data_IF_411002747125
#
_entry.id   IF_411002747125
#
_cell.length_a   1.000
_cell.length_b   1.000
_cell.length_c   1.000
_cell.angle_alpha   90.00
_cell.angle_beta   90.00
_cell.angle_gamma   90.00
#
_symmetry.space_group_name_H-M   'P 1'
#
loop_
_entity.id
_entity.type
_entity.pdbx_description
1 polymer ?
#
# COMPACT_ATOMS: atom_id res chain seq x y z
N UNK A 1 -32.52 18.98 -6.95
CA UNK A 1 -31.25 18.07 -7.83
C UNK A 1 -30.26 18.22 -7.10
N UNK A 2 -30.00 18.88 -5.92
CA UNK A 2 -28.49 18.77 -5.35
C UNK A 2 -27.94 17.43 -5.06
N UNK A 3 -28.81 17.17 -4.53
CA UNK A 3 -28.41 15.29 -3.65
C UNK A 3 -27.85 14.63 -5.06
N UNK A 4 -28.03 14.76 -6.20
CA UNK A 4 -27.11 13.94 -7.45
C UNK A 4 -26.26 13.87 -7.35
N UNK A 5 -25.14 14.71 -6.92
CA UNK A 5 -23.83 15.68 -7.28
C UNK A 5 -23.38 14.64 -5.98
N UNK A 6 -23.14 13.92 -4.84
CA UNK A 6 -22.66 13.50 -3.99
C UNK A 6 -21.95 12.24 -4.32
N UNK A 7 -23.14 11.60 -5.12
CA UNK A 7 -22.57 10.12 -6.10
C UNK A 7 -21.78 10.21 -6.75
N UNK A 8 -21.88 10.98 -7.51
CA UNK A 8 -20.16 11.44 -8.53
C UNK A 8 -19.11 11.68 -7.71
N UNK A 9 -18.96 12.36 -6.56
CA UNK A 9 -17.77 12.35 -5.77
C UNK A 9 -17.46 10.90 -5.34
N UNK A 10 -18.40 10.49 -4.99
CA UNK A 10 -17.62 8.95 -4.13
C UNK A 10 -17.44 8.06 -5.13
N UNK A 11 -18.11 7.97 -6.07
CA UNK A 11 -17.55 7.27 -7.65
C UNK A 11 -16.39 7.54 -8.04
N UNK A 12 -15.88 8.78 -7.88
CA UNK A 12 -14.81 9.26 -8.51
C UNK A 12 -13.23 9.24 -7.19
N UNK A 13 -13.88 9.09 -6.03
CA UNK A 13 -13.14 8.72 -4.71
C UNK A 13 -12.63 6.96 -4.98
N UNK A 14 -13.76 6.41 -4.89
CA UNK A 14 -13.67 4.44 -5.32
C UNK A 14 -12.93 4.28 -6.36
N UNK A 15 -12.87 5.46 -8.11
CA UNK A 15 -12.10 5.16 -8.95
C UNK A 15 -10.61 5.11 -8.89
N UNK A 16 -10.59 6.50 -7.94
CA UNK A 16 -9.25 6.97 -7.50
C UNK A 16 -8.68 5.49 -6.58
N UNK A 17 -9.32 5.34 -5.75
CA UNK A 17 -8.56 4.00 -4.91
C UNK A 17 -8.47 2.83 -5.52
N UNK A 18 -9.29 2.59 -6.74
CA UNK A 18 -8.97 1.42 -6.90
C UNK A 18 -7.96 1.71 -8.36
N UNK A 19 -7.86 2.54 -8.80
CA UNK A 19 -6.74 2.69 -9.91
C UNK A 19 -5.22 3.55 -9.99
N UNK A 20 -5.37 4.59 -8.74
CA UNK A 20 -4.57 5.39 -8.77
C UNK A 20 -3.57 5.01 -7.69
N UNK A 21 -2.17 4.23 -7.77
CA UNK A 21 -1.27 3.30 -7.10
C UNK A 21 -0.84 4.31 -5.41
N UNK A 22 -0.78 3.45 -4.55
CA UNK A 22 0.08 4.06 -3.31
C UNK A 22 0.61 3.64 -3.37
N UNK A 23 1.95 3.95 -2.40
CA UNK A 23 2.83 3.52 -1.69
C UNK A 23 3.21 1.52 -1.78
N UNK A 24 1.94 0.99 -1.57
CA UNK A 24 1.34 -0.11 -0.96
C UNK A 24 -0.23 -0.38 -1.14
N UNK A 25 0.07 -1.61 -2.64
CA UNK A 25 -1.61 -2.11 -2.84
C UNK A 25 -1.35 -3.46 -2.60
N UNK A 26 -2.80 -3.42 -2.52
CA UNK A 26 -3.18 -5.37 -1.80
C UNK A 26 -4.00 -5.35 -2.96
N UNK A 27 -3.68 -6.43 -3.57
CA UNK A 27 -4.64 -6.88 -4.63
C UNK A 27 -6.02 -7.75 -4.13
N UNK A 28 -7.14 -7.37 -3.48
CA UNK A 28 -7.68 -8.95 -2.71
C UNK A 28 -8.82 -9.26 -3.67
N UNK A 29 -9.26 -10.61 -3.76
CA UNK A 29 -10.26 -11.31 -4.60
C UNK A 29 -11.61 -11.56 -3.45
N UNK A 30 -12.26 -10.74 -4.22
CA UNK A 30 -14.05 -11.00 -3.30
C UNK A 30 -15.30 -11.46 -4.50
N UNK A 31 -16.13 -11.89 -4.12
CA UNK A 31 -17.17 -12.12 -5.01
C UNK A 31 -17.11 -12.03 -6.52
N UNK A 32 -16.09 -12.82 -6.65
CA UNK A 32 -15.80 -12.85 -8.33
C UNK A 32 -15.03 -11.96 -8.83
N UNK A 33 -14.69 -10.71 -7.83
CA UNK A 33 -14.38 -9.11 -8.73
C UNK A 33 -12.52 -9.00 -7.74
N UNK A 34 -11.94 -8.54 -8.35
CA UNK A 34 -10.64 -8.11 -7.73
C UNK A 34 -10.74 -7.16 -7.28
N UNK A 35 -10.17 -6.55 -5.83
CA UNK A 35 -9.98 -5.18 -5.71
C UNK A 35 -9.10 -4.18 -5.16
N UNK A 36 -8.83 -3.54 -5.11
CA UNK A 36 -7.31 -2.65 -4.58
C UNK A 36 -7.63 -2.18 -3.09
N UNK A 37 -6.99 -2.45 -2.56
CA UNK A 37 -6.65 -1.80 -1.17
C UNK A 37 -5.49 -1.06 -0.93
N UNK A 38 -5.24 0.57 -1.14
CA UNK A 38 -3.95 0.90 -0.58
C UNK A 38 -3.59 1.37 0.57
N UNK A 39 -2.39 0.63 1.12
CA UNK A 39 -1.94 0.94 2.04
C UNK A 39 -1.12 2.23 2.05
N UNK A 40 -1.52 3.26 3.35
CA UNK A 40 -0.79 4.60 3.35
C UNK A 40 0.89 3.72 3.92
N UNK A 41 2.09 4.86 3.47
CA UNK A 41 3.19 4.81 3.99
C UNK A 41 3.71 6.06 4.02
N UNK A 42 4.49 6.64 5.40
CA UNK A 42 5.31 7.84 4.91
C UNK A 42 6.25 7.82 3.96
N UNK A 43 6.13 8.91 3.49
CA UNK A 43 6.71 9.90 2.08
C UNK A 43 8.50 9.93 2.28
N UNK A 44 9.09 9.32 1.55
CA UNK A 44 10.38 9.39 1.83
C UNK A 44 11.39 8.86 3.00
N UNK A 45 10.15 7.61 3.70
CA UNK A 45 10.56 7.02 4.92
C UNK A 45 11.34 5.81 4.11
N UNK A 46 12.95 5.73 4.50
CA UNK A 46 13.86 4.41 4.22
C UNK A 46 13.57 3.30 4.63
N UNK A 47 13.33 1.62 3.93
CA UNK A 47 13.46 1.09 4.67
C UNK A 47 14.77 0.34 4.74
N UNK A 48 15.97 0.14 5.30
CA UNK A 48 17.38 -0.33 5.78
C UNK A 48 17.05 -1.57 5.58
N UNK A 49 18.45 -2.44 5.29
CA UNK A 49 18.25 -3.60 5.14
C UNK A 49 18.60 -4.65 6.51
N UNK A 50 19.12 -3.92 7.00
CA UNK A 50 19.23 -4.10 8.92
C UNK A 50 18.19 -3.86 9.58
N UNK A 51 16.93 -2.98 9.45
CA UNK A 51 15.65 -2.45 10.12
C UNK A 51 14.29 -2.87 9.03
N UNK A 52 13.83 -4.36 9.12
CA UNK A 52 12.82 -4.72 8.54
C UNK A 52 11.18 -3.44 9.12
N UNK A 53 10.74 -2.94 7.78
CA UNK A 53 9.41 -2.29 7.99
C UNK A 53 8.11 -2.98 8.61
N UNK A 54 7.43 -2.89 9.43
CA UNK A 54 6.20 -3.55 9.65
C UNK A 54 4.91 -2.81 9.28
N UNK A 55 3.86 -3.05 8.68
CA UNK A 55 3.07 -2.23 8.12
C UNK A 55 1.82 -3.14 9.00
N UNK A 56 1.00 -2.37 9.73
CA UNK A 56 -0.28 -3.17 10.35
C UNK A 56 -1.42 -2.22 9.58
N UNK A 57 -2.43 -3.16 8.88
CA UNK A 57 -3.88 -3.22 8.22
C UNK A 57 -4.80 -3.99 8.65
N UNK A 58 -5.56 -3.47 8.31
CA UNK A 58 -6.94 -4.08 8.62
C UNK A 58 -7.69 -4.33 7.01
N UNK A 59 -8.38 -5.58 6.39
CA UNK A 59 -8.67 -5.52 5.44
C UNK A 59 -10.21 -4.55 5.51
N UNK A 60 -10.53 -4.03 4.47
CA UNK A 60 -11.75 -3.39 4.33
C UNK A 60 -13.07 -4.50 4.28
N UNK A 61 -12.79 -5.54 3.25
CA UNK A 61 -13.56 -6.86 2.92
C UNK A 61 -12.73 -8.65 3.11
N UNK A 62 -13.94 -9.05 3.73
CA UNK A 62 -13.67 -10.73 3.39
C UNK A 62 -12.88 -10.75 2.07
N UNK A 63 -11.95 -11.57 1.82
CA UNK A 63 -11.32 -11.65 0.76
C UNK A 63 -10.32 -12.68 0.39
N UNK A 64 -9.14 -12.95 -0.51
CA UNK A 64 -8.10 -13.80 -0.59
C UNK A 64 -6.92 -12.77 -1.19
N UNK A 65 -6.19 -12.39 -0.51
CA UNK A 65 -4.96 -11.89 -1.19
C UNK A 65 -4.21 -12.50 -1.76
N UNK A 66 -4.09 -12.12 -3.43
CA UNK A 66 -3.20 -12.73 -4.18
C UNK A 66 -1.89 -11.96 -4.68
N UNK A 67 -1.46 -10.78 -4.24
CA UNK A 67 -0.59 -9.56 -5.03
C UNK A 67 -0.34 -8.69 -4.19
N UNK A 68 1.00 -8.53 -3.90
CA UNK A 68 1.27 -6.98 -3.08
C UNK A 68 1.87 -6.15 -4.25
N UNK A 69 1.65 -4.89 -4.79
CA UNK A 69 2.10 -4.04 -5.64
C UNK A 69 2.83 -2.45 -5.10
N UNK A 70 3.78 -2.81 -4.87
CA UNK A 70 4.57 -1.57 -4.60
C UNK A 70 4.66 -0.57 -6.06
N UNK A 71 3.86 0.82 -5.80
CA UNK A 71 3.36 1.96 -6.71
C UNK A 71 5.10 2.19 -7.88
N UNK A 72 6.09 2.31 -6.99
CA UNK A 72 7.41 2.59 -7.26
C UNK A 72 8.24 2.34 -5.96
N UNK A 73 8.93 1.78 -6.74
CA UNK A 73 9.97 0.95 -5.51
C UNK A 73 11.19 1.40 -6.19
N UNK A 74 12.23 1.89 -5.37
CA UNK A 74 13.63 1.74 -6.15
C UNK A 74 14.75 2.13 -5.02
N UNK A 75 15.73 1.30 -5.32
CA UNK A 75 16.84 1.40 -3.81
C UNK A 75 17.48 2.69 -3.75
N UNK A 76 18.20 3.19 -3.13
CA UNK A 76 18.54 4.66 -2.80
C UNK A 76 19.64 5.48 -3.39
N UNK A 77 20.47 3.62 -3.20
CA UNK A 77 21.95 4.10 -4.25
C UNK A 77 21.74 3.59 -5.72
N UNK A 78 20.83 3.13 -6.47
CA UNK A 78 20.94 2.47 -7.48
C UNK A 78 21.17 1.25 -7.42
N UNK A 79 21.81 0.31 -6.71
CA UNK A 79 21.77 -1.15 -6.82
C UNK A 79 20.96 -2.16 -6.70
N UNK A 80 20.62 -2.98 -7.68
CA UNK A 80 20.12 -4.35 -7.71
C UNK A 80 19.64 -4.61 -5.90
N UNK A 81 18.93 -5.06 -6.24
CA UNK A 81 18.15 -5.65 -4.50
C UNK A 81 16.99 -6.64 -4.57
N UNK A 82 17.14 -7.43 -3.67
CA UNK A 82 15.85 -8.52 -3.60
C UNK A 82 14.99 -8.01 -2.52
N UNK A 83 13.91 -7.46 -2.47
CA UNK A 83 12.91 -7.00 -1.52
C UNK A 83 11.91 -8.56 -1.41
N UNK A 84 11.38 -8.93 0.14
CA UNK A 84 11.23 -9.74 0.75
C UNK A 84 9.69 -9.23 0.95
N UNK A 85 8.94 -9.91 1.31
CA UNK A 85 7.45 -9.47 2.15
C UNK A 85 7.04 -10.98 3.11
N UNK A 86 6.96 -10.65 3.59
CA UNK A 86 6.01 -11.83 4.92
C UNK A 86 4.78 -10.95 5.76
N UNK A 87 3.93 -11.95 5.24
CA UNK A 87 2.54 -11.67 5.89
C UNK A 87 1.97 -12.76 7.22
N UNK A 88 1.78 -11.93 7.89
CA UNK A 88 1.34 -12.26 9.53
C UNK A 88 0.13 -12.09 10.40
N UNK A 89 -0.72 -12.56 10.81
CA UNK A 89 -1.57 -12.03 11.77
C UNK A 89 -1.23 -11.62 12.98
N UNK A 90 -1.40 -10.42 13.23
CA UNK A 90 -1.15 -9.63 14.14
C UNK A 90 -1.54 -10.31 15.60
N UNK A 91 -2.39 -11.01 15.54
CA UNK A 91 -2.50 -12.62 16.82
C UNK A 91 -1.20 -13.32 16.81
N UNK A 92 -1.03 -13.48 15.54
CA UNK A 92 0.16 -14.39 15.45
C UNK A 92 1.54 -14.23 14.75
N UNK A 93 2.24 -13.11 15.24
CA UNK A 93 3.30 -12.10 14.50
C UNK A 93 3.98 -13.24 14.14
N UNK A 94 4.49 -14.06 15.00
CA UNK A 94 5.58 -15.50 14.26
C UNK A 94 5.22 -16.55 13.31
N UNK A 95 3.64 -16.63 12.90
CA UNK A 95 3.33 -17.36 12.19
C UNK A 95 3.15 -16.66 10.60
N UNK A 96 4.09 -17.00 9.75
CA UNK A 96 3.73 -16.26 8.45
C UNK A 96 2.83 -17.00 7.56
N UNK A 97 1.68 -16.58 7.06
CA UNK A 97 1.03 -16.83 6.76
C UNK A 97 0.88 -17.04 4.73
N UNK A 98 2.17 -16.12 4.56
CA UNK A 98 2.67 -16.10 3.11
C UNK A 98 4.26 -15.75 3.30
N UNK A 99 4.58 -15.66 2.28
CA UNK A 99 5.78 -15.18 1.61
C UNK A 99 5.86 -14.61 0.47
N UNK A 100 6.87 -13.85 -0.12
CA UNK A 100 6.72 -13.23 -1.72
C UNK A 100 7.91 -12.49 -1.77
N UNK A 101 9.18 -12.52 -2.75
CA UNK A 101 10.14 -11.94 -3.05
C UNK A 101 10.04 -11.60 -4.69
N UNK A 102 10.67 -10.53 -4.45
CA UNK A 102 10.78 -9.63 -6.52
C UNK A 102 12.38 -9.35 -6.13
N UNK A 103 12.44 -9.09 -7.24
CA UNK A 103 14.06 -8.72 -7.81
C UNK A 103 13.73 -6.84 -8.29
N UNK A 104 14.53 -6.04 -7.48
CA UNK A 104 14.81 -4.74 -7.74
C UNK A 104 15.55 -4.34 -8.46
N UNK A 105 15.81 -3.71 -9.99
CA UNK A 105 16.77 -3.38 -10.44
C UNK A 105 16.58 -2.15 -10.57
N UNK A 106 17.21 -0.81 -9.59
CA UNK A 106 17.19 0.56 -9.97
C UNK A 106 18.07 0.93 -10.81
N UNK A 107 18.93 0.68 -11.30
CA UNK A 107 20.04 0.80 -12.21
C UNK A 107 20.12 1.78 -13.68
N UNK A 108 18.57 1.73 -14.25
CA UNK A 108 18.09 2.00 -15.38
C UNK A 108 17.03 2.19 -15.35
N UNK A 109 16.66 3.11 -14.08
CA UNK A 109 15.02 3.40 -13.93
C UNK A 109 15.02 5.00 -14.67
N UNK A 110 13.62 5.22 -15.39
CA UNK A 110 13.57 6.11 -16.06
C UNK A 110 12.67 7.04 -15.03
N UNK A 111 11.60 6.64 -14.26
CA UNK A 111 10.94 7.92 -13.34
C UNK A 111 11.76 7.59 -12.39
N UNK A 112 12.01 8.61 -11.71
CA UNK A 112 12.69 9.27 -10.01
C UNK A 112 12.32 8.69 -8.91
N UNK A 113 10.73 8.39 -9.10
CA UNK A 113 10.35 7.91 -8.33
C UNK A 113 10.46 6.61 -8.39
N UNK A 114 10.46 5.61 -8.89
CA UNK A 114 11.19 4.13 -9.17
C UNK A 114 10.17 3.53 -10.11
N UNK A 115 10.26 2.29 -9.83
CA UNK A 115 9.32 1.25 -11.18
C UNK A 115 8.50 0.50 -10.12
N UNK A 116 7.21 -0.06 -10.56
CA UNK A 116 6.31 -1.08 -9.98
C UNK A 116 6.62 -1.84 -9.44
N UNK A 117 7.02 -2.88 -8.38
CA UNK A 117 7.12 -3.88 -8.08
C UNK A 117 6.24 -4.91 -7.43
N UNK A 118 6.03 -6.23 -8.10
CA UNK A 118 4.87 -6.98 -7.91
C UNK A 118 5.48 -8.23 -7.32
N UNK A 119 4.67 -8.67 -5.79
CA UNK A 119 4.73 -9.98 -5.37
C UNK A 119 3.54 -10.53 -5.32
N UNK A 120 3.54 -11.94 -6.11
CA UNK A 120 2.97 -12.76 -6.04
C UNK A 120 3.05 -13.88 -5.16
N UNK A 121 1.41 -14.33 -4.33
CA UNK A 121 1.80 -15.80 -3.62
C UNK A 121 1.63 -16.66 -3.71
N UNK A 122 2.14 -17.83 -3.89
CA UNK A 122 2.16 -19.02 -4.46
C UNK A 122 0.30 -19.83 -4.40
N UNK A 123 0.19 -19.06 -3.19
CA UNK A 123 -1.12 -19.58 -2.65
C UNK A 123 -1.79 -18.08 -1.76
N UNK A 124 -3.34 -18.13 -2.68
CA UNK A 124 -4.12 -17.00 -2.05
C UNK A 124 -4.27 -16.92 -0.53
N UNK A 125 -3.74 -16.00 0.35
CA UNK A 125 -3.87 -15.66 1.26
C UNK A 125 -5.40 -15.21 2.31
N UNK A 126 -6.06 -15.87 2.68
CA UNK A 126 -7.48 -15.42 2.96
C UNK A 126 -7.43 -14.50 4.04
N UNK A 127 -8.13 -13.21 3.52
CA UNK A 127 -7.70 -11.90 4.42
C UNK A 127 -9.62 -12.37 5.08
N UNK A 128 -9.57 -11.57 6.72
CA UNK A 128 -10.98 -11.11 7.46
C UNK A 128 -10.78 -9.85 7.82
N UNK A 129 -12.04 -9.08 7.32
CA UNK A 129 -12.54 -7.72 7.76
C UNK A 129 -12.13 -6.93 9.06
N UNK A 130 -12.70 -7.93 9.83
CA UNK A 130 -12.28 -8.18 11.17
C UNK A 130 -10.98 -8.27 11.87
N UNK A 131 -10.26 -8.71 11.16
CA UNK A 131 -8.69 -8.90 11.90
C UNK A 131 -7.80 -8.22 11.51
N UNK A 132 -6.89 -7.65 12.18
CA UNK A 132 -5.33 -6.57 11.76
C UNK A 132 -4.83 -8.12 11.16
N UNK A 133 -3.98 -7.53 10.18
CA UNK A 133 -2.46 -7.97 9.99
C UNK A 133 -1.40 -7.41 10.36
N UNK A 134 -0.23 -7.80 9.70
CA UNK A 134 1.38 -7.10 9.51
C UNK A 134 1.92 -7.45 8.29
N UNK A 135 1.97 -7.05 7.63
CA UNK A 135 3.28 -6.94 6.39
C UNK A 135 4.66 -6.19 7.15
N UNK A 136 5.51 -7.43 7.03
CA UNK A 136 6.62 -7.04 7.21
C UNK A 136 7.58 -7.23 5.60
N UNK A 137 8.49 -5.77 5.55
CA UNK A 137 8.97 -5.30 4.39
C UNK A 137 10.09 -5.74 4.75
N UNK A 138 11.00 -6.12 3.46
CA UNK A 138 12.61 -6.87 3.85
C UNK A 138 13.11 -6.11 2.36
N UNK A 139 14.32 -5.64 2.78
CA UNK A 139 15.55 -5.29 1.74
C UNK A 139 16.98 -5.86 1.88
N UNK A 140 17.54 -6.10 0.55
CA UNK A 140 18.73 -6.47 0.82
C UNK A 140 19.78 -5.23 0.00
N UNK A 141 19.30 -4.51 -0.49
CA UNK A 141 20.04 -3.10 -0.71
C UNK A 141 20.43 -2.38 0.01
N UNK A 142 21.05 -0.80 -0.32
CA UNK A 142 21.12 -0.11 0.51
C UNK A 142 20.25 0.27 1.23
N UNK A 143 19.04 1.15 0.50
CA UNK A 143 17.77 1.51 1.44
C UNK A 143 16.49 1.13 0.49
N UNK A 144 15.40 0.61 0.73
CA UNK A 144 14.50 0.74 -0.20
C UNK A 144 13.39 1.93 -0.04
N UNK A 145 13.18 2.89 -1.19
CA UNK A 145 12.40 3.76 -1.19
C UNK A 145 10.85 3.64 -1.43
N UNK A 146 9.59 3.82 -1.08
CA UNK A 146 8.31 3.39 -1.68
C UNK A 146 7.76 4.87 -1.92
N UNK A 147 7.43 4.71 -3.05
CA UNK A 147 6.39 6.05 -3.39
C UNK A 147 5.03 5.53 -3.96
N UNK A 148 3.80 6.51 -3.86
CA UNK A 148 2.97 6.49 -4.59
C UNK A 148 2.20 7.79 -4.74
N UNK A 149 1.03 8.12 -5.12
CA UNK A 149 0.08 8.84 -5.34
C UNK A 149 -0.11 9.46 -3.86
N UNK A 150 -0.07 10.74 -3.54
CA UNK A 150 -0.28 11.33 -2.56
C UNK A 150 -1.55 11.49 -2.00
N UNK A 151 -2.41 11.25 -3.40
CA UNK A 151 -3.98 10.98 -3.59
C UNK A 151 -4.46 9.56 -2.65
N UNK A 152 -4.27 9.01 -2.30
CA UNK A 152 -4.09 7.61 -2.13
C UNK A 152 -3.73 7.49 -0.83
N UNK A 153 -2.68 8.24 -0.17
CA UNK A 153 -2.48 7.93 1.05
C UNK A 153 -4.04 8.30 2.15
N UNK A 154 -5.07 8.29 1.90
CA UNK A 154 -6.28 8.52 2.61
C UNK A 154 -7.10 7.55 2.29
N UNK A 155 -7.79 7.11 3.94
CA UNK A 155 -8.65 5.85 3.82
C UNK A 155 -10.09 6.35 3.85
N UNK A 156 -10.68 7.39 3.81
CA UNK A 156 -12.28 7.62 3.72
C UNK A 156 -12.54 8.70 3.26
N UNK A 157 -13.06 8.65 2.33
CA UNK A 157 -13.49 9.52 1.11
C UNK A 157 -15.03 9.41 1.46
N UNK A 158 -15.54 8.49 1.80
CA UNK A 158 -17.17 8.57 2.49
C UNK A 158 -17.54 9.53 3.08
N UNK A 159 -16.82 10.10 3.89
CA UNK A 159 -17.05 11.36 4.89
C UNK A 159 -16.70 12.82 4.27
N UNK A 160 -16.63 12.59 3.02
CA UNK A 160 -15.88 13.90 2.51
C UNK A 160 -15.01 14.62 2.55
N UNK A 161 -14.18 14.42 3.86
CA UNK A 161 -12.78 14.24 3.74
C UNK A 161 -11.52 13.62 3.66
N UNK A 162 -10.83 13.40 3.34
CA UNK A 162 -10.07 12.81 3.66
C UNK A 162 -9.14 12.01 5.00
N UNK A 163 -9.38 10.90 5.12
CA UNK A 163 -8.54 10.07 6.95
C UNK A 163 -6.95 10.19 6.68
N UNK A 164 -6.41 10.40 7.08
CA UNK A 164 -5.19 10.17 7.42
C UNK A 164 -5.10 9.27 8.31
N UNK A 165 -4.43 8.14 7.96
CA UNK A 165 -4.08 6.60 9.32
C UNK A 165 -2.70 6.82 9.55
N UNK A 166 -1.83 7.40 9.23
CA UNK A 166 -0.64 7.27 10.00
C UNK A 166 -0.11 8.77 10.14
N UNK A 167 -1.12 9.39 9.98
CA UNK A 167 -0.51 10.94 10.40
C UNK A 167 0.14 12.28 9.16
N UNK A 168 0.73 11.43 8.12
CA UNK A 168 0.99 11.92 6.96
C UNK A 168 0.08 12.59 6.61
N UNK A 169 0.84 14.23 6.29
CA UNK A 169 -0.57 14.99 5.24
C UNK A 169 0.09 15.24 3.85
N UNK A 170 -0.51 14.56 3.41
CA UNK A 170 -0.53 14.53 1.39
C UNK A 170 -0.27 16.05 1.13
N UNK A 171 -1.56 16.79 1.32
CA UNK A 171 -1.86 18.11 1.19
C UNK A 171 -0.95 19.37 1.39
N UNK A 172 0.28 18.78 2.81
CA UNK A 172 1.16 19.72 2.88
C UNK A 172 -0.10 21.16 4.02
N UNK A 173 -0.94 20.55 4.06
CA UNK A 173 -2.10 21.43 5.29
C UNK A 173 -3.00 22.17 4.37
N UNK A 174 -3.22 21.89 3.09
CA UNK A 174 -4.59 21.84 2.55
C UNK A 174 -5.86 22.26 3.18
N UNK A 175 -5.70 21.12 4.45
CA UNK A 175 -6.80 20.76 4.64
C UNK A 175 -6.34 21.21 6.23
N UNK A 176 -6.25 22.21 6.76
CA UNK A 176 -5.54 22.74 8.45
C UNK A 176 -7.27 22.86 8.85
N UNK A 177 -7.61 22.19 9.40
CA UNK A 177 -8.51 22.12 10.20
C UNK A 177 -8.53 23.87 11.42
N UNK A 178 -8.06 25.16 10.87
CA UNK A 178 -8.40 25.87 11.39
C UNK A 178 -9.87 27.10 11.28
N UNK A 179 -10.45 26.22 11.53
CA UNK A 179 -11.65 27.33 11.56
C UNK A 179 -12.80 27.04 12.27
#
# INVERSE_FOLDING_TARGET
>A
SIYLRSETRMEASRWMFQNVPSAVNLSIEADDATYNQPLPMPQGFPILPDAPYNLAFVPKADGNLTEIIFGYARDEAGIPASVELTLASASQPDLALGRASSALDSTLMADPRGAPLTFAFDEAIPLSKDQSYTLTIETNGAALLLQGSAIVNETDYDWGLPFRIDGYDPYGGLYSNED
#
